data_IF_963125024211
#
_entry.id   IF_963125024211
#
_cell.length_a   1.000
_cell.length_b   1.000
_cell.length_c   1.000
_cell.angle_alpha   90.00
_cell.angle_beta   90.00
_cell.angle_gamma   90.00
#
_symmetry.space_group_name_H-M   'P 1'
#
loop_
_entity.id
_entity.type
_entity.pdbx_description
1 polymer ?
#
# COMPACT_ATOMS: atom_id res chain seq x y z
N UNK A 1 -37.22 -2.48 -31.17
CA UNK A 1 -36.12 -2.90 -30.42
C UNK A 1 -36.25 -2.40 -29.18
N UNK A 2 -35.14 -3.10 -28.11
CA UNK A 2 -34.88 -3.52 -27.20
C UNK A 2 -34.48 -1.93 -26.25
N UNK A 3 -34.98 -1.55 -25.24
CA UNK A 3 -34.22 -0.07 -24.41
C UNK A 3 -32.74 -0.86 -24.13
N UNK A 4 -31.79 -0.02 -24.41
CA UNK A 4 -30.22 -0.33 -23.83
C UNK A 4 -30.52 0.40 -22.56
N UNK A 5 -31.25 0.86 -21.71
CA UNK A 5 -31.40 1.18 -20.46
C UNK A 5 -32.51 0.34 -19.23
N UNK A 6 -33.56 -0.01 -20.18
CA UNK A 6 -34.40 -0.68 -18.85
C UNK A 6 -34.70 -2.08 -20.08
N UNK A 7 -34.36 -2.30 -21.07
CA UNK A 7 -34.68 -3.51 -21.72
C UNK A 7 -35.97 -3.93 -22.01
N UNK A 8 -36.53 -3.11 -21.94
CA UNK A 8 -38.06 -3.01 -22.56
C UNK A 8 -38.73 -2.90 -23.57
N UNK A 9 -39.40 -3.88 -24.57
CA UNK A 9 -39.05 -4.10 -25.61
C UNK A 9 -40.17 -2.36 -26.27
N UNK A 10 -39.66 -1.54 -27.36
CA UNK A 10 -40.03 -0.22 -27.79
C UNK A 10 -40.14 -0.16 -29.06
N UNK A 11 -41.32 0.60 -29.71
CA UNK A 11 -41.31 0.57 -31.37
C UNK A 11 -39.79 1.49 -31.80
N UNK A 12 -39.12 0.85 -33.16
CA UNK A 12 -38.27 1.70 -33.83
C UNK A 12 -37.77 3.41 -33.73
N UNK A 13 -39.42 3.76 -33.82
CA UNK A 13 -38.88 5.43 -34.01
C UNK A 13 -39.09 5.77 -33.07
N UNK A 14 -39.71 5.61 -31.76
CA UNK A 14 -39.80 6.07 -30.23
C UNK A 14 -38.03 6.93 -29.91
N UNK A 15 -37.77 8.20 -30.28
CA UNK A 15 -36.76 9.04 -29.71
C UNK A 15 -36.68 8.84 -28.11
N UNK A 16 -37.49 8.40 -27.59
CA UNK A 16 -38.18 8.33 -25.93
C UNK A 16 -38.41 6.86 -25.47
N UNK A 17 -37.89 6.11 -24.77
CA UNK A 17 -38.32 5.00 -23.79
C UNK A 17 -39.81 5.13 -23.45
N UNK A 18 -40.77 4.82 -23.92
CA UNK A 18 -41.98 4.85 -22.86
C UNK A 18 -42.21 4.31 -21.01
N UNK A 19 -41.20 3.62 -20.85
CA UNK A 19 -40.78 2.37 -19.61
C UNK A 19 -40.06 3.31 -18.38
N UNK A 20 -38.67 3.86 -19.00
CA UNK A 20 -37.67 4.45 -18.46
C UNK A 20 -37.31 5.88 -19.10
N UNK A 21 -38.52 6.67 -19.48
CA UNK A 21 -38.09 8.19 -19.86
C UNK A 21 -36.89 8.50 -20.17
N UNK A 22 -36.08 7.58 -20.83
CA UNK A 22 -34.56 8.19 -21.31
C UNK A 22 -34.51 8.24 -22.74
N UNK A 23 -33.84 9.40 -23.03
CA UNK A 23 -33.63 9.94 -24.12
C UNK A 23 -32.68 8.67 -25.41
N UNK A 24 -33.25 8.14 -26.04
CA UNK A 24 -32.77 7.51 -27.09
C UNK A 24 -31.93 7.80 -28.41
N UNK A 25 -32.45 9.17 -28.66
CA UNK A 25 -31.42 10.14 -30.13
C UNK A 25 -30.15 9.68 -29.86
N UNK A 26 -29.39 9.79 -29.17
CA UNK A 26 -28.11 9.59 -29.01
C UNK A 26 -27.77 8.44 -29.69
N UNK A 27 -28.39 7.42 -28.61
CA UNK A 27 -27.58 5.84 -28.95
C UNK A 27 -27.70 5.14 -29.98
N UNK A 28 -29.73 5.29 -31.02
CA UNK A 28 -29.90 4.64 -32.09
C UNK A 28 -29.29 5.04 -33.04
N UNK A 29 -28.10 6.25 -33.95
CA UNK A 29 -27.22 6.10 -35.04
C UNK A 29 -26.60 5.27 -34.36
N UNK A 30 -25.60 4.92 -33.41
CA UNK A 30 -24.91 4.05 -32.80
C UNK A 30 -25.11 2.53 -33.16
N UNK A 31 -26.28 2.22 -32.76
CA UNK A 31 -26.53 1.02 -32.91
C UNK A 31 -26.95 0.68 -34.58
N UNK A 32 -27.78 1.55 -34.95
CA UNK A 32 -27.66 1.01 -36.59
C UNK A 32 -26.32 0.95 -37.43
N UNK A 33 -25.36 1.93 -36.74
CA UNK A 33 -23.68 1.98 -37.07
C UNK A 33 -23.50 0.13 -36.87
N UNK A 34 -23.58 -0.01 -36.05
CA UNK A 34 -23.20 -1.13 -35.34
C UNK A 34 -23.32 -2.35 -35.96
N UNK A 35 -25.03 -2.54 -36.13
CA UNK A 35 -25.83 -3.65 -36.96
C UNK A 35 -24.93 -3.31 -38.92
N UNK A 36 -24.90 -1.98 -38.82
CA UNK A 36 -24.27 -2.34 -40.65
C UNK A 36 -22.96 -3.14 -40.46
N UNK A 37 -21.90 -3.20 -39.51
CA UNK A 37 -20.54 -2.98 -39.59
C UNK A 37 -20.55 -4.73 -39.22
N UNK A 38 -21.63 -5.21 -38.08
CA UNK A 38 -22.26 -7.02 -38.24
C UNK A 38 -22.48 -7.09 -39.13
N UNK A 39 -23.06 -6.62 -39.93
CA UNK A 39 -23.54 -7.27 -41.28
C UNK A 39 -22.43 -6.95 -42.77
N UNK A 40 -21.92 -5.98 -42.10
CA UNK A 40 -20.56 -5.97 -43.59
C UNK A 40 -19.45 -7.25 -43.13
N UNK A 41 -18.86 -7.45 -41.77
CA UNK A 41 -18.53 -8.92 -41.30
C UNK A 41 -19.11 -9.94 -41.27
N UNK A 42 -20.91 -9.84 -41.63
CA UNK A 42 -21.13 -11.60 -41.86
C UNK A 42 -20.88 -11.42 -43.08
N UNK A 43 -21.03 -10.34 -43.96
CA UNK A 43 -20.66 -10.53 -45.46
C UNK A 43 -19.07 -10.41 -45.86
N UNK A 44 -18.42 -10.54 -44.95
CA UNK A 44 -16.76 -11.00 -45.31
C UNK A 44 -16.34 -12.10 -44.48
N UNK A 45 -17.29 -13.06 -44.18
CA UNK A 45 -16.54 -14.46 -43.34
C UNK A 45 -16.47 -15.40 -44.45
N UNK A 46 -15.07 -15.92 -44.96
CA UNK A 46 -15.34 -16.50 -45.57
C UNK A 46 -15.69 -18.12 -44.39
N UNK A 47 -16.29 -18.84 -45.63
CA UNK A 47 -16.87 -20.45 -44.71
C UNK A 47 -15.27 -21.26 -44.80
N UNK A 48 -14.90 -21.38 -44.07
CA UNK A 48 -13.98 -22.03 -43.36
C UNK A 48 -13.98 -23.08 -42.03
N UNK A 49 -14.47 -23.87 -41.86
CA UNK A 49 -15.17 -24.60 -40.67
C UNK A 49 -13.96 -24.81 -39.82
N UNK A 50 -13.91 -24.14 -38.68
CA UNK A 50 -12.69 -24.41 -37.78
C UNK A 50 -13.17 -25.77 -37.02
N UNK A 51 -12.52 -26.90 -37.75
CA UNK A 51 -12.02 -27.99 -37.18
C UNK A 51 -11.09 -28.07 -36.06
N UNK A 52 -11.06 -28.72 -35.31
CA UNK A 52 -9.84 -28.51 -34.02
C UNK A 52 -8.96 -28.81 -34.12
N UNK A 53 -7.86 -28.07 -34.25
CA UNK A 53 -6.47 -27.98 -34.44
C UNK A 53 -5.86 -27.90 -33.06
N UNK A 54 -5.43 -28.95 -32.72
CA UNK A 54 -4.54 -28.93 -31.44
C UNK A 54 -3.32 -29.15 -32.24
N UNK A 55 -3.00 -27.90 -31.98
CA UNK A 55 -1.45 -27.61 -32.45
C UNK A 55 -0.73 -26.20 -31.39
N UNK A 56 0.31 -26.38 -30.81
CA UNK A 56 1.08 -25.52 -29.81
C UNK A 56 0.82 -23.51 -30.27
N UNK A 57 -0.38 -23.19 -29.17
CA UNK A 57 -0.48 -22.72 -28.96
C UNK A 57 1.35 -21.90 -27.91
N UNK A 58 2.08 -22.10 -28.77
CA UNK A 58 3.21 -21.02 -28.28
C UNK A 58 2.75 -19.95 -28.24
N UNK A 59 3.11 -19.56 -26.76
CA UNK A 59 2.64 -17.87 -26.51
C UNK A 59 3.74 -17.00 -27.17
N UNK A 60 2.89 -16.45 -28.17
CA UNK A 60 3.17 -15.82 -28.72
C UNK A 60 3.64 -14.40 -27.64
N UNK A 61 4.23 -14.08 -26.90
CA UNK A 61 4.23 -12.81 -26.03
C UNK A 61 4.40 -11.52 -26.75
N UNK A 62 3.68 -10.63 -26.70
CA UNK A 62 3.07 -9.47 -27.17
C UNK A 62 4.32 -8.89 -25.71
N UNK A 63 5.27 -8.21 -27.00
CA UNK A 63 5.99 -7.25 -25.37
C UNK A 63 5.07 -6.00 -25.15
N UNK A 64 4.43 -6.48 -23.97
CA UNK A 64 3.52 -5.17 -23.45
C UNK A 64 4.62 -4.74 -22.30
N UNK A 65 4.68 -3.41 -22.15
CA UNK A 65 4.67 -2.55 -21.39
C UNK A 65 6.14 -2.97 -20.68
N UNK A 66 6.97 -1.91 -20.20
CA UNK A 66 7.96 -1.49 -19.77
C UNK A 66 8.15 -2.68 -17.94
N UNK A 67 8.92 -3.65 -18.12
CA UNK A 67 10.06 -4.08 -17.54
C UNK A 67 10.08 -2.75 -16.19
N UNK A 68 9.32 -2.57 -15.53
CA UNK A 68 9.39 -2.20 -13.80
C UNK A 68 10.50 -3.60 -14.02
N UNK A 69 12.36 -3.24 -13.70
CA UNK A 69 12.80 -3.96 -12.88
C UNK A 69 11.93 -4.88 -11.81
N UNK A 70 11.83 -6.10 -11.79
CA UNK A 70 11.52 -6.72 -10.54
C UNK A 70 12.78 -6.78 -9.84
N UNK A 71 12.65 -6.21 -8.48
CA UNK A 71 14.03 -6.12 -8.10
C UNK A 71 14.25 -7.58 -7.95
N UNK A 72 15.59 -8.17 -8.02
CA UNK A 72 16.27 -9.14 -7.45
C UNK A 72 16.27 -8.46 -6.41
N UNK A 73 17.14 -9.74 -5.26
CA UNK A 73 17.18 -9.12 -3.61
C UNK A 73 18.38 -8.20 -3.83
N UNK A 74 17.96 -7.09 -4.19
CA UNK A 74 19.03 -5.91 -4.10
C UNK A 74 19.91 -5.87 -2.17
N UNK A 75 20.33 -6.56 -1.77
CA UNK A 75 21.09 -6.63 -0.47
C UNK A 75 21.64 -5.28 -0.11
N UNK A 76 22.65 -4.58 -1.07
CA UNK A 76 22.69 -3.20 -0.70
C UNK A 76 21.58 -1.80 -0.76
N UNK A 77 20.57 -2.11 -1.29
CA UNK A 77 19.55 -1.01 -1.18
C UNK A 77 19.13 -2.03 0.37
N UNK A 78 18.86 -2.42 0.90
CA UNK A 78 18.08 -3.48 1.93
C UNK A 78 18.81 -3.10 3.48
N UNK A 79 20.67 -3.27 2.67
CA UNK A 79 21.23 -2.76 4.15
C UNK A 79 21.59 -1.25 4.46
N UNK A 80 21.71 -0.73 3.08
CA UNK A 80 21.47 0.78 2.86
C UNK A 80 20.18 1.50 3.94
N UNK A 81 18.60 0.80 3.24
CA UNK A 81 17.70 1.10 4.23
C UNK A 81 17.79 0.76 5.71
N UNK A 82 18.36 0.12 6.18
CA UNK A 82 18.74 -0.34 7.61
C UNK A 82 19.83 0.40 8.16
N UNK A 83 20.76 0.94 7.52
CA UNK A 83 22.03 1.65 8.43
C UNK A 83 21.60 2.96 8.06
N UNK A 84 20.88 3.43 7.24
CA UNK A 84 20.48 5.25 7.00
C UNK A 84 19.83 5.47 8.31
N UNK A 85 18.41 4.56 8.48
CA UNK A 85 17.66 5.00 9.93
C UNK A 85 18.56 5.27 11.28
N UNK A 86 19.43 4.38 11.44
CA UNK A 86 20.32 4.47 12.46
C UNK A 86 21.31 5.22 12.32
N UNK A 87 22.08 5.70 11.36
CA UNK A 87 23.08 6.57 11.41
C UNK A 87 22.22 7.73 11.54
N UNK A 88 20.95 8.05 10.63
CA UNK A 88 20.05 9.84 11.03
C UNK A 88 19.89 9.77 12.32
N UNK A 89 19.09 8.60 12.67
CA UNK A 89 18.78 8.29 14.33
C UNK A 89 20.23 9.16 15.80
N UNK A 90 21.25 8.36 15.40
CA UNK A 90 22.39 8.71 15.88
C UNK A 90 22.93 10.44 15.81
N UNK A 91 22.96 10.71 14.00
CA UNK A 91 23.26 12.03 13.98
C UNK A 91 22.26 13.12 14.85
N UNK A 92 20.89 12.38 14.40
CA UNK A 92 19.73 13.30 14.99
C UNK A 92 20.00 13.83 16.86
N UNK A 93 20.15 12.45 17.20
CA UNK A 93 20.59 12.70 18.82
C UNK A 93 21.63 13.56 19.23
N UNK A 94 22.78 13.28 18.13
CA UNK A 94 23.99 14.36 18.67
C UNK A 94 23.67 15.27 18.36
N UNK A 95 22.83 15.89 17.23
CA UNK A 95 22.67 17.29 16.84
C UNK A 95 21.85 17.70 17.97
N UNK A 96 20.91 17.34 18.28
CA UNK A 96 20.13 17.90 19.34
C UNK A 96 20.51 18.30 21.00
N UNK A 97 21.10 17.09 21.27
CA UNK A 97 22.01 17.11 22.24
C UNK A 97 23.02 18.13 22.83
N UNK A 98 23.58 18.30 21.47
CA UNK A 98 24.92 18.92 21.44
C UNK A 98 24.27 20.65 20.71
N UNK A 99 24.18 20.47 20.24
CA UNK A 99 23.84 22.20 19.02
C UNK A 99 22.15 22.78 19.48
N UNK A 100 21.00 21.80 20.33
CA UNK A 100 19.96 22.25 20.25
C UNK A 100 19.31 22.69 21.45
N UNK A 101 19.96 21.84 22.74
CA UNK A 101 18.99 21.49 24.08
C UNK A 101 18.24 21.50 23.97
N UNK A 102 17.37 21.01 22.78
CA UNK A 102 15.91 20.71 23.30
C UNK A 102 15.24 19.63 23.94
N UNK A 103 14.08 20.17 23.69
CA UNK A 103 13.17 19.25 24.43
C UNK A 103 13.27 17.60 24.09
N UNK A 104 13.15 16.89 25.15
CA UNK A 104 13.54 15.72 24.93
C UNK A 104 12.14 14.43 24.50
N UNK A 105 10.79 15.48 24.10
CA UNK A 105 9.59 14.96 23.65
C UNK A 105 10.23 15.07 22.33
N UNK A 106 10.47 15.61 21.60
CA UNK A 106 10.73 15.94 19.97
C UNK A 106 11.69 14.75 19.62
N UNK A 107 12.66 14.36 20.24
CA UNK A 107 13.61 13.52 19.89
C UNK A 107 12.84 12.12 20.17
N UNK A 108 11.58 12.28 20.64
CA UNK A 108 11.02 10.26 20.74
C UNK A 108 10.20 10.74 19.76
N UNK A 109 9.50 11.97 19.04
CA UNK A 109 8.65 11.59 18.01
C UNK A 109 9.64 11.43 16.75
N UNK A 110 10.22 12.39 16.60
CA UNK A 110 11.74 12.24 15.47
C UNK A 110 11.89 10.51 15.17
N UNK A 111 12.23 10.33 16.38
CA UNK A 111 12.36 8.63 16.44
C UNK A 111 11.79 7.48 16.56
N UNK A 112 10.33 7.78 16.28
CA UNK A 112 9.51 7.01 15.79
C UNK A 112 9.02 7.57 14.43
N UNK A 113 8.62 8.48 13.88
CA UNK A 113 8.72 8.70 12.88
C UNK A 113 9.54 8.13 11.51
N UNK A 114 10.94 8.08 11.98
CA UNK A 114 11.77 7.50 10.87
C UNK A 114 12.00 6.53 10.64
N UNK A 115 12.03 5.66 11.31
CA UNK A 115 11.99 4.29 11.05
C UNK A 115 11.18 3.28 10.09
N UNK A 116 10.18 4.19 10.43
CA UNK A 116 8.68 3.64 9.69
C UNK A 116 8.54 3.57 7.99
N UNK A 117 9.33 4.99 7.28
CA UNK A 117 9.37 4.26 5.69
C UNK A 117 10.87 4.02 5.53
N UNK A 118 11.55 4.02 6.36
CA UNK A 118 12.48 2.94 6.35
C UNK A 118 12.64 1.57 6.17
N UNK A 119 11.53 1.44 7.44
CA UNK A 119 11.22 -0.53 7.33
C UNK A 119 9.84 -0.83 6.11
N UNK A 120 9.59 0.24 5.52
CA UNK A 120 8.45 0.16 4.42
C UNK A 120 9.16 0.18 3.17
N UNK A 121 10.10 0.51 2.86
CA UNK A 121 11.38 0.73 2.16
C UNK A 121 12.45 -0.98 2.11
N UNK A 122 12.80 -1.33 3.41
CA UNK A 122 13.37 -2.20 3.54
C UNK A 122 12.63 -3.77 2.97
N UNK A 123 11.22 -3.67 3.83
CA UNK A 123 10.33 -4.77 3.43
C UNK A 123 10.00 -4.70 1.74
N UNK A 124 10.57 -3.86 0.76
CA UNK A 124 10.30 -3.77 -0.59
C UNK A 124 11.47 -4.38 -1.33
N UNK A 125 12.76 -3.77 -0.72
CA UNK A 125 14.19 -4.27 -1.07
C UNK A 125 14.59 -5.66 -0.97
N UNK A 126 14.41 -5.97 0.30
CA UNK A 126 14.62 -7.66 1.09
C UNK A 126 14.11 -8.36 0.54
N UNK A 127 12.73 -8.42 0.24
CA UNK A 127 11.94 -9.25 0.25
C UNK A 127 11.31 -11.07 1.16
N UNK A 128 11.89 -10.38 2.32
CA UNK A 128 12.36 -11.06 3.88
C UNK A 128 10.54 -11.47 4.32
N UNK A 129 10.86 -13.18 4.38
CA UNK A 129 9.90 -13.38 5.73
C UNK A 129 9.36 -12.81 6.61
N UNK A 130 8.69 -12.37 7.51
CA UNK A 130 8.28 -11.96 8.47
C UNK A 130 9.03 -11.94 9.48
N UNK A 131 9.59 -13.03 10.18
CA UNK A 131 10.46 -13.64 11.16
C UNK A 131 11.07 -12.94 10.99
N UNK A 132 12.47 -13.28 9.94
CA UNK A 132 13.66 -12.73 10.16
C UNK A 132 13.81 -10.98 9.99
N UNK A 133 12.49 -10.52 9.55
CA UNK A 133 12.05 -9.11 9.08
C UNK A 133 12.28 -8.48 10.67
N UNK A 134 10.98 -8.91 11.39
CA UNK A 134 11.33 -8.43 13.04
C UNK A 134 12.32 -9.03 14.14
N UNK A 135 13.32 -9.48 13.76
CA UNK A 135 14.25 -9.87 14.55
C UNK A 135 15.04 -8.91 13.99
N UNK A 136 15.85 -8.11 13.02
CA UNK A 136 16.39 -7.92 12.56
C UNK A 136 16.15 -6.03 12.81
N UNK A 137 14.48 -5.76 13.04
CA UNK A 137 14.01 -4.79 13.32
C UNK A 137 14.76 -4.45 15.09
N UNK A 138 14.41 -5.72 15.44
CA UNK A 138 14.55 -5.75 16.99
C UNK A 138 16.48 -5.70 17.22
N UNK A 139 16.80 -6.64 16.03
CA UNK A 139 18.43 -5.91 16.81
C UNK A 139 19.13 -4.47 15.83
N UNK A 140 18.55 -3.50 15.21
CA UNK A 140 18.52 -2.66 14.68
C UNK A 140 18.32 -1.29 16.07
N UNK A 141 16.98 -1.93 16.65
CA UNK A 141 16.78 -1.29 17.77
C UNK A 141 17.47 -0.92 19.06
N UNK A 142 18.19 -2.13 18.91
CA UNK A 142 19.19 -2.54 20.43
C UNK A 142 20.24 -1.91 20.20
N UNK A 143 21.01 -2.22 18.49
CA UNK A 143 21.69 -1.56 18.34
C UNK A 143 22.07 0.18 18.58
N UNK A 144 21.21 0.91 18.02
CA UNK A 144 20.57 2.31 17.75
C UNK A 144 20.44 2.90 19.12
N UNK A 145 20.03 2.21 20.43
CA UNK A 145 20.17 2.79 21.77
C UNK A 145 21.13 2.25 22.44
N UNK A 146 21.67 1.34 22.13
CA UNK A 146 23.39 0.95 22.42
C UNK A 146 24.17 1.88 21.98
N UNK A 147 23.90 2.66 20.89
CA UNK A 147 24.93 3.45 19.95
C UNK A 147 24.61 4.63 20.71
N UNK A 148 22.95 4.95 20.88
CA UNK A 148 22.95 6.43 21.69
C UNK A 148 23.77 6.46 23.44
N UNK A 149 23.90 5.60 24.09
CA UNK A 149 24.55 5.74 25.37
C UNK A 149 26.01 5.21 25.28
N UNK A 150 26.43 4.94 23.72
CA UNK A 150 27.68 5.08 23.83
C UNK A 150 28.30 6.47 22.86
N UNK A 151 28.11 6.81 22.72
CA UNK A 151 28.26 8.41 22.15
C UNK A 151 28.20 9.32 23.52
N UNK A 152 27.04 9.13 24.46
CA UNK A 152 27.08 9.69 25.43
C UNK A 152 28.16 9.53 26.37
N UNK A 153 28.22 8.55 26.69
CA UNK A 153 29.62 7.85 27.58
C UNK A 153 30.67 8.00 26.87
N UNK A 154 31.09 8.30 25.59
CA UNK A 154 32.22 8.82 25.39
C UNK A 154 32.51 9.92 25.63
N UNK A 155 31.29 10.96 25.43
CA UNK A 155 31.06 12.24 25.96
C UNK A 155 31.54 12.50 27.18
N UNK A 156 30.67 12.40 27.65
CA UNK A 156 30.33 13.02 29.07
C UNK A 156 31.08 12.22 30.14
N UNK A 157 32.03 11.29 29.67
CA UNK A 157 32.99 10.23 30.86
C UNK A 157 32.05 9.32 31.76
N UNK A 158 30.55 9.48 31.62
CA UNK A 158 29.70 8.54 32.20
C UNK A 158 29.70 7.31 32.19
N UNK A 159 29.66 6.15 32.68
CA UNK A 159 29.37 4.92 32.78
C UNK A 159 28.35 4.15 31.49
N UNK A 160 28.54 3.93 30.73
CA UNK A 160 27.64 3.41 29.86
C UNK A 160 26.42 2.22 29.93
N UNK A 161 26.60 1.65 31.16
CA UNK A 161 25.59 1.08 31.66
C UNK A 161 24.52 1.46 32.66
N UNK A 162 23.53 1.23 32.40
CA UNK A 162 22.34 2.10 33.11
C UNK A 162 22.04 1.76 34.60
N UNK A 163 22.65 2.13 35.40
CA UNK A 163 22.85 2.50 36.71
C UNK A 163 21.54 1.88 37.65
N UNK A 164 20.20 2.43 37.47
CA UNK A 164 19.18 2.50 38.25
C UNK A 164 18.06 1.69 37.33
N UNK A 165 17.66 1.25 37.96
CA UNK A 165 16.03 0.37 37.68
C UNK A 165 15.16 1.12 36.64
N UNK A 166 14.64 2.28 36.94
CA UNK A 166 14.06 3.16 36.20
C UNK A 166 15.13 3.60 34.86
N UNK A 167 16.29 3.73 34.49
CA UNK A 167 16.95 4.04 33.63
C UNK A 167 16.41 2.73 32.89
N UNK A 168 17.01 1.27 33.61
CA UNK A 168 16.82 -0.01 32.35
C UNK A 168 15.59 0.09 31.80
N UNK A 169 14.12 0.54 32.88
CA UNK A 169 13.09 0.75 32.09
C UNK A 169 12.81 1.44 30.87
N UNK A 170 13.55 2.61 31.17
CA UNK A 170 13.30 3.65 29.97
C UNK A 170 14.46 3.38 28.82
N UNK A 171 15.29 2.69 28.74
CA UNK A 171 15.90 1.90 27.28
C UNK A 171 15.36 0.92 27.03
N UNK A 172 14.64 0.22 27.92
CA UNK A 172 13.73 -0.48 27.13
C UNK A 172 12.76 -0.33 26.23
N UNK A 173 11.87 0.91 27.18
CA UNK A 173 10.53 1.27 26.29
C UNK A 173 11.01 2.02 25.06
N UNK A 174 12.27 2.48 25.50
CA UNK A 174 13.09 3.25 23.71
C UNK A 174 12.89 2.16 22.89
N UNK A 175 14.03 1.06 23.29
CA UNK A 175 14.51 -0.03 22.22
C UNK A 175 12.81 -0.48 21.74
N UNK A 176 12.23 -1.11 22.68
CA UNK A 176 10.54 -1.28 22.02
C UNK A 176 9.96 -0.28 21.10
N UNK A 177 10.06 0.78 21.17
CA UNK A 177 9.33 1.87 20.77
C UNK A 177 9.96 2.39 19.38
N UNK A 178 11.05 1.85 18.97
CA UNK A 178 11.69 1.81 17.80
C UNK A 178 11.47 0.80 16.96
N UNK A 179 11.62 -0.67 17.87
CA UNK A 179 11.52 -1.66 17.27
C UNK A 179 10.14 -1.74 16.45
N UNK A 180 9.48 -1.62 17.19
CA UNK A 180 7.51 -1.70 17.02
C UNK A 180 7.26 -0.36 16.06
N UNK A 181 7.80 0.70 15.67
CA UNK A 181 7.77 1.41 14.43
C UNK A 181 8.04 1.16 13.36
N UNK A 182 9.17 0.30 13.41
CA UNK A 182 10.29 -0.73 12.69
C UNK A 182 9.01 -1.62 12.15
N UNK A 183 8.67 -2.64 12.83
CA UNK A 183 7.49 -3.48 12.78
C UNK A 183 6.74 -3.17 11.87
N UNK A 184 5.85 -2.18 12.68
CA UNK A 184 4.70 -1.19 11.53
C UNK A 184 5.24 -1.04 10.17
N UNK A 185 6.08 -0.84 9.81
CA UNK A 185 6.34 -0.46 8.40
C UNK A 185 6.69 -1.69 7.71
N UNK A 186 7.34 -2.76 7.84
CA UNK A 186 7.40 -4.17 7.54
C UNK A 186 5.76 -4.40 7.30
N UNK A 187 5.14 -4.33 8.47
CA UNK A 187 3.43 -5.08 7.93
C UNK A 187 2.62 -4.59 7.33
N UNK A 188 2.78 -2.90 7.36
CA UNK A 188 2.01 -1.97 6.05
C UNK A 188 2.60 -2.46 5.09
N UNK A 189 3.75 -2.30 4.56
CA UNK A 189 3.82 -2.79 3.45
C UNK A 189 3.70 -4.50 2.62
N UNK A 190 3.45 -5.15 3.97
CA UNK A 190 3.23 -6.78 3.14
C UNK A 190 1.14 -6.30 3.01
N UNK A 191 0.93 -6.26 4.40
CA UNK A 191 -0.37 -5.68 3.82
C UNK A 191 -1.03 -4.76 2.84
N UNK A 192 -0.51 -3.64 1.86
CA UNK A 192 -0.41 -3.28 0.82
C UNK A 192 0.15 -4.39 -0.03
N UNK A 193 1.19 -4.93 0.06
CA UNK A 193 1.52 -5.52 -0.99
C UNK A 193 0.45 -6.74 -1.40
N UNK A 194 -0.44 -7.25 -0.16
CA UNK A 194 -1.52 -8.77 -0.47
C UNK A 194 -2.60 -7.48 -1.09
N UNK A 195 -2.78 -6.31 -0.19
CA UNK A 195 -4.12 -5.57 -1.51
C UNK A 195 -3.66 -5.60 -3.09
N UNK A 196 -2.82 -4.72 -2.81
CA UNK A 196 -2.45 -4.91 -4.31
C UNK A 196 -2.11 -6.29 -5.16
N UNK A 197 -1.53 -6.92 -5.09
CA UNK A 197 -1.41 -8.70 -5.64
C UNK A 197 -3.03 -9.11 -5.48
N UNK A 198 -3.69 -9.16 -4.44
CA UNK A 198 -5.13 -9.14 -4.88
C UNK A 198 -6.10 -8.79 -5.72
N UNK A 199 -5.70 -7.34 -5.63
CA UNK A 199 -6.85 -6.36 -6.57
C UNK A 199 -5.89 -6.74 -8.40
N UNK A 200 -4.54 -7.26 -8.34
CA UNK A 200 -4.18 -7.17 -9.75
C UNK A 200 -4.41 -9.21 -10.64
N UNK A 201 -5.01 -9.82 -9.31
CA UNK A 201 -5.18 -10.79 -9.74
C UNK A 201 -6.92 -11.09 -9.91
N UNK A 202 -7.33 -9.80 -9.10
CA UNK A 202 -9.14 -9.43 -9.61
C UNK A 202 -8.99 -9.06 -10.73
N UNK A 203 -8.22 -7.75 -11.14
CA UNK A 203 -7.71 -7.46 -12.34
C UNK A 203 -7.56 -8.26 -13.65
N UNK A 204 -6.82 -8.93 -13.81
CA UNK A 204 -6.43 -9.67 -14.72
C UNK A 204 -7.93 -11.08 -14.50
N UNK A 205 -8.07 -11.83 -13.51
CA UNK A 205 -9.24 -12.22 -13.73
C UNK A 205 -10.53 -11.95 -14.27
N UNK A 206 -10.88 -10.40 -13.69
CA UNK A 206 -11.46 -9.99 -14.83
C UNK A 206 -11.11 -8.85 -16.59
N UNK A 207 -9.50 -9.64 -16.52
CA UNK A 207 -9.60 -9.30 -18.07
C UNK A 207 -9.78 -10.64 -18.59
N UNK A 208 -9.43 -11.84 -18.17
CA UNK A 208 -9.23 -12.84 -19.02
C UNK A 208 -10.89 -13.32 -18.52
N UNK A 209 -11.44 -13.15 -17.61
CA UNK A 209 -13.07 -13.41 -17.65
C UNK A 209 -13.97 -12.00 -18.70
N UNK A 210 -13.26 -11.32 -18.86
CA UNK A 210 -13.40 -9.56 -19.65
C UNK A 210 -13.48 -10.08 -21.36
N UNK A 211 -13.26 -10.99 -21.91
CA UNK A 211 -14.17 -11.86 -22.70
C UNK A 211 -15.67 -11.83 -22.96
N UNK A 212 -15.98 -11.79 -21.94
CA UNK A 212 -17.89 -12.04 -21.22
C UNK A 212 -17.74 -10.80 -20.13
N UNK A 213 -18.56 -9.51 -20.44
CA UNK A 213 -18.85 -8.44 -19.50
C UNK A 213 -19.12 -8.62 -18.29
N UNK A 214 -19.29 -7.47 -17.81
CA UNK A 214 -19.75 -6.70 -16.02
C UNK A 214 -18.89 -6.38 -15.29
N UNK A 215 -18.81 -5.39 -14.69
CA UNK A 215 -19.42 -4.46 -14.81
C UNK A 215 -19.29 -3.22 -13.75
N UNK A 216 -19.55 -1.63 -14.22
CA UNK A 216 -19.24 -0.63 -13.25
C UNK A 216 -19.13 -0.27 -12.15
N UNK A 217 -20.39 -1.57 -11.59
CA UNK A 217 -20.52 -1.57 -9.80
C UNK A 217 -19.52 -1.52 -8.86
N UNK A 218 -18.55 -2.22 -9.29
CA UNK A 218 -17.80 -2.12 -8.27
C UNK A 218 -16.43 -1.28 -7.76
N UNK A 219 -16.54 -0.13 -8.79
CA UNK A 219 -15.90 0.86 -8.29
C UNK A 219 -16.24 2.25 -7.11
N UNK A 220 -18.03 2.11 -7.26
CA UNK A 220 -18.32 3.45 -6.24
C UNK A 220 -18.63 3.19 -5.16
N UNK A 221 -18.49 1.52 -4.88
CA UNK A 221 -18.39 0.82 -3.43
C UNK A 221 -16.89 0.70 -2.89
N UNK A 222 -16.07 0.58 -3.67
CA UNK A 222 -14.80 0.79 -3.23
C UNK A 222 -14.61 2.31 -2.77
N UNK A 223 -15.21 3.52 -3.61
CA UNK A 223 -14.61 4.29 -2.94
C UNK A 223 -14.93 4.90 -1.34
N UNK A 224 -16.19 5.05 -1.20
CA UNK A 224 -17.13 5.12 0.00
C UNK A 224 -16.23 4.44 1.35
N UNK A 225 -15.64 3.32 1.33
CA UNK A 225 -14.79 2.48 2.12
C UNK A 225 -13.66 2.99 2.65
N UNK A 226 -13.02 3.60 1.63
CA UNK A 226 -11.53 4.37 1.90
C UNK A 226 -11.60 5.74 3.11
N UNK A 227 -13.06 6.99 2.26
CA UNK A 227 -13.74 7.71 3.26
C UNK A 227 -13.66 7.24 4.43
N UNK A 228 -14.59 6.34 4.55
CA UNK A 228 -14.67 5.70 5.99
C UNK A 228 -13.71 4.99 7.14
N UNK A 229 -12.72 4.81 6.51
CA UNK A 229 -11.58 4.36 6.96
C UNK A 229 -10.88 5.36 7.42
N UNK A 230 -10.62 6.46 6.51
CA UNK A 230 -9.90 7.81 6.76
C UNK A 230 -10.92 8.84 8.35
N UNK A 231 -12.03 8.23 8.13
CA UNK A 231 -12.36 9.00 9.08
C UNK A 231 -12.55 8.49 10.41
N UNK A 232 -12.54 6.89 10.71
CA UNK A 232 -12.40 6.01 11.57
C UNK A 232 -10.63 5.92 12.19
N UNK A 233 -9.69 6.38 11.14
CA UNK A 233 -8.59 6.25 11.91
C UNK A 233 -8.05 7.91 12.09
N UNK A 234 -8.76 8.57 11.65
CA UNK A 234 -8.76 9.66 12.23
C UNK A 234 -9.48 10.27 13.57
N UNK A 235 -10.78 8.86 13.99
CA UNK A 235 -11.33 8.47 15.30
C UNK A 235 -10.86 8.20 16.56
N UNK A 236 -9.60 7.32 15.92
CA UNK A 236 -9.11 6.36 16.89
C UNK A 236 -7.72 7.04 16.93
N UNK A 237 -7.34 7.47 16.25
CA UNK A 237 -6.20 8.68 16.78
C UNK A 237 -6.28 9.45 17.90
N UNK A 238 -7.65 10.24 17.58
CA UNK A 238 -8.07 11.21 19.30
C UNK A 238 -8.47 10.53 20.03
N UNK A 239 -8.72 9.20 20.31
CA UNK A 239 -9.15 8.70 21.03
C UNK A 239 -7.94 8.21 22.47
N UNK A 240 -6.88 7.80 21.20
CA UNK A 240 -5.54 7.12 21.73
C UNK A 240 -4.85 8.42 22.53
N UNK A 241 -5.18 9.60 21.78
CA UNK A 241 -4.19 11.25 22.27
C UNK A 241 -4.92 11.44 23.39
N UNK A 242 -6.56 11.26 23.71
CA UNK A 242 -7.24 12.13 25.13
C UNK A 242 -7.62 10.78 26.03
N UNK A 243 -6.93 9.73 25.58
CA UNK A 243 -6.52 8.61 26.70
C UNK A 243 -4.95 8.58 27.29
N UNK A 244 -4.79 9.24 26.36
CA UNK A 244 -2.93 9.38 26.63
C UNK A 244 -2.47 11.06 27.28
N UNK A 245 -3.71 11.98 27.37
CA UNK A 245 -3.58 13.25 28.01
C UNK A 245 -4.20 12.93 29.57
N UNK A 246 -5.32 12.45 29.76
CA UNK A 246 -6.11 11.87 30.54
C UNK A 246 -4.91 10.79 31.44
N UNK A 247 -3.86 10.34 31.23
CA UNK A 247 -3.41 9.37 31.85
C UNK A 247 -2.47 10.01 32.44
N UNK A 248 -1.93 11.09 31.82
CA UNK A 248 -0.76 12.03 32.17
C UNK A 248 -0.90 13.00 33.17
N UNK A 249 -2.49 13.27 33.13
CA UNK A 249 -3.07 14.18 34.12
C UNK A 249 -3.41 13.16 35.32
N UNK A 250 -3.07 12.40 35.38
CA UNK A 250 -3.51 11.78 36.91
C UNK A 250 -2.54 11.38 37.62
N UNK A 251 -1.09 10.97 36.63
CA UNK A 251 0.17 10.80 37.31
C UNK A 251 0.98 11.52 37.70
N UNK A 252 0.53 12.43 38.11
CA UNK A 252 1.55 13.61 38.80
C UNK A 252 2.43 13.76 39.04
#
# INVERSE_FOLDING_TARGET
MKCPYCASEIADEALVCPVCQRDLFLVKPLLERISQLEAELASRAPAETVSPVQAGVTVVAMPAEASFPTPGRNLSLAVACLLLPLLLLLLGQWLMVFVYDAKVLYLRVFALLLPLPFGFAFARAARLPLLPGVLLAFLVAVLAVFGMSGITAWLDKVPLWPQDAVEVREFIEFAASIGLSFITGLWLFRWSDRRFQKHQQFLARLRTAGVGGLGNSGLTDSMTRWSDLGSAAVALCTTLMSIYTGLKGLTG
#
